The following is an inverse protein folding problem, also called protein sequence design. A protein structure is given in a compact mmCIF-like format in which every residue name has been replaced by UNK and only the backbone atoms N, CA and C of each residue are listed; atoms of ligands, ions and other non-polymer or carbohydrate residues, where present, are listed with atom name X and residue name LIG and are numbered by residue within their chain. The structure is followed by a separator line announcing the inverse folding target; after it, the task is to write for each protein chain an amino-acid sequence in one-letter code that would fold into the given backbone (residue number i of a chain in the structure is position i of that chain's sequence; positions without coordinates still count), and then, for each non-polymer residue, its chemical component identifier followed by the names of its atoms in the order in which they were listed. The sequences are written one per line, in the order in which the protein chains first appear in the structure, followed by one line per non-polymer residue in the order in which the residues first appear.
data_IF_827951662830
#
_entry.id   IF_827951662830
#
_cell.length_a   1.000
_cell.length_b   1.000
_cell.length_c   1.000
_cell.angle_alpha   90.00
_cell.angle_beta   90.00
_cell.angle_gamma   90.00
#
_symmetry.space_group_name_H-M   'P 1'
#
loop_
_entity.id
_entity.type
_entity.pdbx_description
1 polymer ?
#
# COMPACT_ATOMS: atom_id res chain seq x y z
N UNK A 1 15.19 -2.65 1.05
CA UNK A 1 15.20 -2.35 2.42
C UNK A 1 13.85 -1.35 2.52
N UNK A 2 13.56 -0.71 1.63
CA UNK A 2 12.55 0.39 1.36
C UNK A 2 10.83 -0.33 2.37
N UNK A 3 10.90 -1.62 1.54
CA UNK A 3 9.30 -2.09 2.16
C UNK A 3 10.22 -3.10 3.95
N UNK A 4 11.42 -3.47 3.78
CA UNK A 4 11.88 -4.07 5.20
C UNK A 4 11.43 -3.36 6.52
N UNK A 5 13.01 -2.45 6.26
CA UNK A 5 12.26 -1.24 7.16
C UNK A 5 11.04 -1.24 8.20
N UNK A 6 10.52 -0.17 7.48
CA UNK A 6 8.85 -0.52 8.09
C UNK A 6 8.10 -1.59 8.52
N UNK A 7 8.48 -2.95 7.74
CA UNK A 7 7.36 -4.20 7.95
C UNK A 7 8.32 -4.44 9.63
N UNK A 8 9.45 -4.48 9.69
CA UNK A 8 10.52 -5.31 10.83
C UNK A 8 9.93 -4.12 11.86
N UNK A 9 10.27 -2.62 12.20
CA UNK A 9 9.80 -1.64 13.08
C UNK A 9 8.29 -2.04 13.45
N UNK A 10 7.11 -2.19 12.51
CA UNK A 10 5.98 -3.12 12.90
C UNK A 10 5.97 -3.80 13.57
N UNK A 11 6.68 -4.58 13.35
CA UNK A 11 6.59 -6.31 13.83
C UNK A 11 7.24 -6.22 15.09
N UNK A 12 8.37 -5.02 15.22
CA UNK A 12 9.08 -5.33 16.84
C UNK A 12 7.78 -4.63 17.57
N UNK A 13 7.37 -3.18 17.23
CA UNK A 13 6.26 -2.29 18.16
C UNK A 13 5.27 -3.76 18.46
N UNK A 14 4.56 -4.50 17.92
CA UNK A 14 3.67 -5.48 18.52
C UNK A 14 3.96 -6.50 18.87
N UNK A 15 5.12 -7.07 18.89
CA UNK A 15 5.71 -8.56 19.24
C UNK A 15 6.03 -7.46 20.85
N UNK A 16 6.77 -6.42 21.07
CA UNK A 16 7.32 -5.95 22.29
C UNK A 16 6.21 -5.64 23.16
N UNK A 17 4.99 -5.47 23.08
CA UNK A 17 4.19 -5.34 23.57
C UNK A 17 4.19 -3.99 24.53
N UNK A 18 3.50 -3.73 25.89
CA UNK A 18 3.58 -2.27 26.97
C UNK A 18 5.00 -1.95 27.14
N UNK A 19 6.51 -2.46 26.65
CA UNK A 19 7.73 -2.84 27.16
C UNK A 19 8.38 -1.44 26.01
N UNK A 20 7.32 -1.87 24.61
CA UNK A 20 7.81 -0.49 23.42
C UNK A 20 7.08 0.94 23.71
N UNK A 21 6.24 1.24 24.60
CA UNK A 21 5.53 2.94 24.97
C UNK A 21 6.62 3.64 24.84
N UNK A 22 7.58 3.34 25.48
CA UNK A 22 8.28 4.57 26.07
C UNK A 22 9.46 4.92 24.82
N UNK A 23 10.02 4.00 23.91
CA UNK A 23 10.84 4.62 23.14
C UNK A 23 10.35 3.77 21.35
N UNK A 24 8.87 3.28 21.15
CA UNK A 24 8.39 2.81 19.84
C UNK A 24 8.10 4.00 19.60
N UNK A 25 7.90 4.95 19.72
CA UNK A 25 7.41 6.22 18.57
C UNK A 25 8.83 6.62 17.84
N UNK A 26 9.87 6.94 18.73
CA UNK A 26 11.33 7.00 17.69
C UNK A 26 11.91 6.08 16.99
N UNK A 27 12.04 5.02 17.36
CA UNK A 27 12.13 3.62 16.46
C UNK A 27 11.35 3.81 15.49
N UNK A 28 9.89 4.06 15.44
CA UNK A 28 9.07 4.37 14.38
C UNK A 28 9.54 4.84 12.89
N UNK A 29 9.67 6.16 14.12
CA UNK A 29 9.96 7.67 13.30
C UNK A 29 11.35 7.59 12.29
N UNK A 30 12.35 7.28 13.25
CA UNK A 30 13.68 6.72 12.41
C UNK A 30 13.84 5.79 11.49
N UNK A 31 13.09 4.80 11.52
CA UNK A 31 12.64 3.68 10.69
C UNK A 31 12.10 4.79 9.16
N UNK A 32 11.30 5.59 9.37
CA UNK A 32 10.36 6.01 8.25
C UNK A 32 11.12 6.94 7.89
N UNK A 33 12.27 7.79 8.49
CA UNK A 33 13.14 8.42 8.26
C UNK A 33 13.96 7.88 7.18
N UNK A 34 14.68 6.66 7.61
CA UNK A 34 15.85 5.88 7.08
C UNK A 34 14.98 4.69 5.56
N UNK A 35 14.17 5.19 5.63
CA UNK A 35 13.00 4.58 4.30
C UNK A 35 13.49 5.71 3.40
N UNK A 36 12.90 7.19 3.92
CA UNK A 36 13.32 8.09 2.77
C UNK A 36 14.58 8.36 2.55
N UNK A 37 15.46 8.53 3.24
CA UNK A 37 16.62 8.63 2.89
C UNK A 37 17.11 7.31 2.11
N UNK A 38 16.47 6.17 2.25
CA UNK A 38 17.14 5.13 1.00
C UNK A 38 16.02 5.46 -0.60
N UNK A 39 14.99 6.07 -0.27
CA UNK A 39 14.41 6.78 -1.57
C UNK A 39 14.74 7.68 -1.98
N UNK A 40 15.45 8.61 -1.41
CA UNK A 40 16.31 9.85 -2.07
C UNK A 40 17.56 9.14 -2.44
N UNK A 41 18.04 8.12 -2.04
CA UNK A 41 19.27 7.56 -2.68
C UNK A 41 18.88 6.51 -3.85
N UNK A 42 18.03 6.21 -4.14
CA UNK A 42 17.92 5.56 -5.47
C UNK A 42 17.11 6.68 -6.29
N UNK A 43 16.74 7.82 -5.89
CA UNK A 43 16.19 8.82 -6.77
C UNK A 43 17.18 9.31 -7.66
N UNK A 44 18.34 9.77 -6.88
CA UNK A 44 19.61 10.17 -7.31
C UNK A 44 20.47 9.22 -8.41
N UNK A 45 20.53 7.42 -7.54
CA UNK A 45 20.90 6.81 -8.21
C UNK A 45 20.38 6.42 -9.89
N UNK A 46 18.70 6.60 -10.05
CA UNK A 46 18.31 6.74 -10.86
C UNK A 46 18.72 7.58 -12.00
N UNK A 47 18.54 8.88 -11.45
CA UNK A 47 18.84 9.77 -12.24
C UNK A 47 20.76 9.45 -13.03
N UNK A 48 21.43 9.29 -12.65
CA UNK A 48 22.29 9.05 -13.06
C UNK A 48 22.50 8.22 -13.88
N UNK A 49 21.28 7.41 -14.18
CA UNK A 49 21.30 5.73 -15.28
C UNK A 49 20.96 6.93 -16.91
N UNK A 50 21.59 6.10 -17.72
CA UNK A 50 20.86 6.49 -18.56
C UNK A 50 19.19 6.37 -19.19
N UNK A 51 18.31 7.12 -19.95
CA UNK A 51 16.96 6.75 -19.41
C UNK A 51 16.08 5.48 -19.76
N UNK A 52 16.98 4.80 -21.20
CA UNK A 52 16.89 3.41 -21.25
C UNK A 52 16.53 2.59 -20.28
N UNK A 53 17.70 2.67 -19.13
CA UNK A 53 18.09 1.87 -17.68
C UNK A 53 17.56 1.86 -16.86
N UNK A 54 16.67 3.18 -16.69
CA UNK A 54 15.98 3.65 -15.41
C UNK A 54 15.20 3.21 -14.59
N UNK A 55 14.53 1.72 -15.27
CA UNK A 55 13.37 1.55 -14.87
C UNK A 55 14.30 -0.29 -14.51
N UNK A 56 14.24 -0.79 -13.19
CA UNK A 56 14.93 -1.55 -12.76
C UNK A 56 13.91 -2.62 -11.97
N UNK A 57 13.94 -4.08 -12.61
CA UNK A 57 13.13 -5.04 -12.05
C UNK A 57 14.00 -6.02 -10.80
N UNK A 58 13.81 -6.36 -9.44
CA UNK A 58 14.77 -6.91 -8.40
C UNK A 58 13.84 -8.00 -8.29
N UNK A 59 14.28 -9.12 -8.74
CA UNK A 59 13.47 -10.41 -8.42
C UNK A 59 14.04 -10.75 -6.94
N UNK A 60 13.06 -11.48 -5.53
CA UNK A 60 13.47 -11.55 -4.42
C UNK A 60 13.61 -13.13 -4.87
N UNK A 61 11.88 -14.26 -4.97
CA UNK A 61 12.11 -15.27 -5.22
C UNK A 61 11.04 -15.62 -6.06
N UNK A 62 10.78 -16.98 -6.09
CA UNK A 62 9.66 -17.36 -7.17
C UNK A 62 8.69 -17.53 -5.62
N UNK A 63 7.47 -16.76 -6.38
CA UNK A 63 6.41 -16.84 -4.75
C UNK A 63 5.57 -18.61 -5.54
N UNK A 64 4.99 -18.30 -7.05
CA UNK A 64 4.20 -19.47 -7.16
C UNK A 64 4.74 -20.11 -8.30
N UNK A 65 4.95 -21.47 -8.45
CA UNK A 65 5.23 -22.39 -9.85
C UNK A 65 4.45 -23.30 -9.98
N UNK A 66 3.31 -23.30 -10.77
CA UNK A 66 2.42 -24.69 -10.62
C UNK A 66 1.92 -24.48 -12.15
N UNK A 67 2.27 -25.31 -12.90
CA UNK A 67 2.45 -25.61 -14.14
C UNK A 67 2.96 -24.41 -15.15
N UNK A 68 2.00 -23.90 -16.02
CA UNK A 68 2.20 -22.53 -16.73
C UNK A 68 2.42 -21.46 -15.66
N UNK A 69 1.34 -21.72 -14.72
CA UNK A 69 0.87 -20.36 -13.96
C UNK A 69 2.32 -20.14 -12.70
N UNK A 70 3.48 -19.04 -13.33
CA UNK A 70 4.47 -18.55 -12.19
C UNK A 70 4.56 -17.66 -12.00
N UNK A 71 4.42 -16.84 -10.94
CA UNK A 71 4.62 -15.73 -10.04
C UNK A 71 5.69 -15.52 -9.67
N UNK A 72 6.60 -14.31 -10.13
CA UNK A 72 7.72 -14.41 -9.16
C UNK A 72 7.69 -13.17 -8.35
N UNK A 73 7.89 -13.18 -6.95
CA UNK A 73 8.12 -11.82 -5.89
C UNK A 73 9.01 -10.80 -6.78
N UNK A 74 8.55 -10.09 -7.40
CA UNK A 74 9.43 -9.09 -7.67
C UNK A 74 8.94 -7.32 -7.35
N UNK A 75 9.92 -6.61 -7.77
CA UNK A 75 9.76 -5.28 -6.97
C UNK A 75 10.18 -4.51 -8.38
N UNK A 76 9.73 -3.67 -8.78
CA UNK A 76 9.95 -2.44 -9.85
C UNK A 76 9.94 -1.23 -9.51
N UNK A 77 11.06 -0.76 -9.49
CA UNK A 77 11.65 1.04 -9.77
C UNK A 77 11.41 1.51 -10.76
N UNK A 78 10.76 2.34 -11.01
CA UNK A 78 10.85 2.92 -12.38
C UNK A 78 10.72 4.40 -12.10
N UNK A 79 10.50 5.33 -13.28
CA UNK A 79 10.32 6.80 -12.60
C UNK A 79 9.18 7.31 -12.40
N UNK A 80 8.00 6.28 -12.34
CA UNK A 80 5.95 6.16 -11.45
C UNK A 80 6.81 6.00 -10.27
N UNK A 81 7.15 4.84 -9.64
CA UNK A 81 6.88 4.27 -8.45
C UNK A 81 8.13 5.14 -7.55
N UNK A 82 9.38 5.83 -7.83
CA UNK A 82 10.06 6.47 -7.23
C UNK A 82 9.28 7.42 -6.35
N UNK A 83 8.58 8.04 -7.71
CA UNK A 83 7.61 9.54 -7.40
C UNK A 83 6.67 8.83 -5.84
N UNK A 84 6.18 8.03 -6.00
CA UNK A 84 5.54 7.88 -4.91
C UNK A 84 6.02 7.33 -3.64
N UNK A 85 6.97 6.47 -4.31
CA UNK A 85 8.42 5.92 -2.86
C UNK A 85 9.05 7.46 -1.83
N UNK A 86 8.93 8.54 -2.55
CA UNK A 86 9.22 9.72 -2.35
C UNK A 86 7.76 10.20 -1.35
N UNK A 87 7.21 10.68 -2.00
CA UNK A 87 5.87 10.40 -1.61
C UNK A 87 5.47 10.31 0.01
N UNK A 88 5.29 8.66 -0.29
CA UNK A 88 4.62 7.65 0.81
C UNK A 88 5.82 8.41 1.78
N UNK A 89 7.33 7.66 1.81
CA UNK A 89 8.33 7.99 3.10
C UNK A 89 8.34 9.37 3.01
N UNK A 90 8.11 10.00 2.54
CA UNK A 90 8.31 11.82 2.47
C UNK A 90 7.61 12.09 3.88
N UNK A 91 6.28 12.02 3.03
CA UNK A 91 4.91 12.49 4.18
C UNK A 91 4.60 11.47 5.04
N UNK A 92 4.93 10.56 5.01
CA UNK A 92 4.56 9.67 5.90
C UNK A 92 5.79 9.60 7.39
N UNK A 93 7.14 10.21 7.05
CA UNK A 93 8.29 10.54 8.22
C UNK A 93 7.37 11.82 8.65
N UNK A 94 7.12 12.76 7.89
CA UNK A 94 6.26 14.25 8.50
C UNK A 94 5.18 13.80 9.17
N UNK A 95 4.43 12.79 9.34
CA UNK A 95 2.91 12.50 9.64
C UNK A 95 3.44 11.61 11.07
N UNK A 96 4.58 10.73 11.35
CA UNK A 96 5.54 10.10 12.05
C UNK A 96 5.93 11.48 12.82
N UNK A 97 6.72 12.12 12.94
CA UNK A 97 6.93 13.41 13.57
C UNK A 97 5.72 14.52 14.41
N UNK A 98 5.21 14.67 13.80
CA UNK A 98 3.46 15.45 14.18
C UNK A 98 3.01 14.49 14.83
N UNK A 99 2.90 12.93 15.12
CA UNK A 99 2.53 12.33 15.53
C UNK A 99 2.96 12.09 17.00
N UNK A 100 4.45 12.24 17.63
CA UNK A 100 4.86 11.99 18.38
C UNK A 100 3.90 12.82 19.07
N UNK A 101 4.17 14.31 19.35
CA UNK A 101 3.13 15.21 19.91
C UNK A 101 1.16 14.78 20.29
N UNK A 102 1.01 14.67 19.07
CA UNK A 102 -0.05 14.32 18.57
C UNK A 102 -0.80 13.31 19.58
N UNK A 103 0.14 11.78 19.83
CA UNK A 103 0.03 10.78 20.49
C UNK A 103 0.22 10.62 21.64
N UNK A 104 1.06 11.87 22.38
CA UNK A 104 1.89 11.64 23.49
C UNK A 104 1.34 11.22 25.00
N UNK A 105 -0.10 11.61 24.87
CA UNK A 105 -1.16 11.46 25.89
C UNK A 105 -1.61 9.60 25.78
N UNK A 106 -1.52 9.23 24.66
CA UNK A 106 -2.42 8.27 24.33
C UNK A 106 -1.78 6.64 24.99
N UNK A 107 -2.31 5.59 26.06
CA UNK A 107 -1.82 4.35 26.33
C UNK A 107 -1.60 3.66 25.61
N UNK A 108 -2.42 3.34 24.02
CA UNK A 108 -1.47 2.50 23.33
C UNK A 108 -1.27 3.33 21.85
N UNK A 109 -0.21 4.14 22.33
CA UNK A 109 0.92 4.93 21.27
C UNK A 109 1.80 3.93 20.35
N UNK A 110 2.33 3.21 21.07
CA UNK A 110 3.12 1.56 20.54
C UNK A 110 2.07 1.38 19.24
N UNK A 111 0.97 0.97 19.45
CA UNK A 111 -0.02 0.33 18.51
C UNK A 111 0.18 1.05 17.41
N UNK A 112 -0.57 2.61 17.79
CA UNK A 112 -0.63 3.60 16.80
C UNK A 112 0.62 3.34 15.59
N UNK A 113 1.72 3.81 16.32
CA UNK A 113 3.46 3.76 15.44
C UNK A 113 3.21 2.19 14.60
N UNK A 114 3.04 1.56 15.29
CA UNK A 114 2.85 -0.06 14.65
C UNK A 114 2.63 -0.14 13.23
N UNK A 115 0.75 0.70 13.27
CA UNK A 115 0.21 0.43 12.23
C UNK A 115 0.51 1.45 11.25
N UNK A 116 1.07 2.78 11.70
CA UNK A 116 1.45 3.37 10.74
C UNK A 116 2.68 3.08 9.93
N UNK A 117 3.82 2.21 10.43
CA UNK A 117 4.70 1.22 9.80
C UNK A 117 3.90 0.51 8.74
N UNK A 118 3.19 -0.24 9.28
CA UNK A 118 2.62 -1.69 8.49
C UNK A 118 2.01 -0.69 7.55
N UNK A 119 1.26 0.06 7.50
CA UNK A 119 0.56 1.06 6.22
C UNK A 119 1.48 1.16 5.16
N UNK A 120 3.00 2.41 5.48
CA UNK A 120 3.79 2.71 4.42
C UNK A 120 4.58 1.22 3.84
N UNK A 121 5.13 -0.17 4.77
CA UNK A 121 5.12 -1.08 4.36
C UNK A 121 4.25 -1.82 2.97
N UNK A 122 3.05 -1.81 3.66
CA UNK A 122 2.11 -2.11 2.78
C UNK A 122 1.62 -1.35 1.52
N UNK A 123 1.90 0.24 1.75
CA UNK A 123 2.01 1.30 0.55
C UNK A 123 2.95 1.04 -0.34
N UNK A 124 4.51 0.70 0.38
CA UNK A 124 5.26 0.32 -0.36
C UNK A 124 5.60 -0.64 -1.69
N UNK A 125 4.77 -1.50 -1.09
CA UNK A 125 5.09 -3.06 -1.24
C UNK A 125 3.79 -2.79 -2.82
N UNK A 126 2.58 -1.72 -2.68
CA UNK A 126 1.85 -1.79 -3.91
C UNK A 126 2.22 -0.99 -4.73
N UNK A 127 3.28 -0.06 -4.56
CA UNK A 127 4.00 0.93 -5.49
C UNK A 127 5.28 0.40 -6.28
N UNK A 128 5.77 -0.70 -5.98
CA UNK A 128 7.04 -1.43 -5.98
C UNK A 128 6.58 -2.64 -6.95
N UNK A 129 5.37 -2.97 -6.79
CA UNK A 129 4.97 -4.60 -6.84
C UNK A 129 4.85 -4.70 -8.56
N UNK A 130 5.57 -5.59 -9.23
CA UNK A 130 6.00 -6.04 -10.68
C UNK A 130 4.93 -6.90 -11.52
N UNK A 131 4.13 -7.25 -10.64
CA UNK A 131 3.06 -7.75 -11.04
C UNK A 131 1.72 -7.59 -10.42
N UNK A 132 0.07 -7.46 -11.20
CA UNK A 132 -1.12 -7.37 -10.42
C UNK A 132 -1.05 -8.28 -8.71
N UNK A 133 -0.29 -9.38 -9.10
CA UNK A 133 -0.85 -10.10 -7.72
C UNK A 133 0.40 -9.47 -6.42
N UNK A 134 1.58 -9.16 -6.79
CA UNK A 134 2.16 -8.21 -6.13
C UNK A 134 1.70 -6.86 -5.24
N UNK A 135 1.10 -6.02 -6.88
CA UNK A 135 0.19 -4.92 -5.80
C UNK A 135 -0.81 -5.46 -5.36
N UNK A 136 -1.68 -6.92 -5.51
CA UNK A 136 -3.17 -7.11 -4.79
C UNK A 136 -2.22 -7.47 -3.64
N UNK A 137 -1.20 -7.69 -3.19
CA UNK A 137 -0.93 -8.05 -1.63
C UNK A 137 -0.28 -6.57 -0.82
N UNK A 138 0.18 -5.61 -1.58
CA UNK A 138 0.04 -4.27 -0.80
C UNK A 138 -1.30 -3.87 -0.96
N UNK A 139 -1.83 -3.66 -2.01
CA UNK A 139 -3.52 -3.13 -2.01
C UNK A 139 -4.34 -4.30 -0.60
N UNK A 140 -4.37 -5.44 -0.36
CA UNK A 140 -4.71 -5.85 0.75
C UNK A 140 -4.26 -5.37 2.22
N UNK A 141 -2.87 -5.41 1.99
CA UNK A 141 -2.49 -4.96 2.86
C UNK A 141 -2.58 -3.39 3.61
N UNK A 142 -3.04 -2.23 2.66
CA UNK A 142 -3.63 -1.15 2.87
C UNK A 142 -4.51 -1.06 3.61
N UNK A 143 -5.21 -2.04 3.12
CA UNK A 143 -6.83 -1.92 3.42
C UNK A 143 -6.95 -2.65 4.85
N UNK A 144 -6.27 -3.40 4.97
CA UNK A 144 -5.95 -4.18 6.72
C UNK A 144 -5.53 -2.64 7.65
N UNK A 145 -4.30 -2.30 7.41
CA UNK A 145 -3.57 -1.11 7.99
C UNK A 145 -4.78 0.09 8.18
N UNK A 146 -5.45 -0.16 7.46
CA UNK A 146 -6.45 1.19 7.25
C UNK A 146 -7.68 1.04 8.34
N UNK A 147 -8.24 -0.17 8.47
CA UNK A 147 -9.05 -0.71 9.10
C UNK A 147 -8.63 -0.63 10.62
N UNK A 148 -7.40 -1.25 11.09
CA UNK A 148 -6.26 -0.62 11.98
C UNK A 148 -6.32 0.71 12.34
N UNK A 149 -6.14 1.52 11.64
CA UNK A 149 -5.82 2.85 12.15
C UNK A 149 -7.16 3.37 12.03
N UNK A 150 -8.28 3.47 11.65
CA UNK A 150 -9.86 4.20 11.56
C UNK A 150 -9.96 3.60 12.86
N UNK A 151 -9.85 2.21 13.09
CA UNK A 151 -10.78 2.10 14.45
C UNK A 151 -9.89 1.70 15.58
N UNK A 152 -8.73 2.78 15.41
CA UNK A 152 -7.95 2.66 16.66
C UNK A 152 -8.36 2.66 17.72
N UNK A 153 -9.45 3.57 18.02
CA UNK A 153 -10.31 4.24 19.39
C UNK A 153 -11.22 2.70 19.29
N UNK A 154 -11.37 1.87 19.18
CA UNK A 154 -12.53 0.49 18.89
C UNK A 154 -13.36 0.67 20.20
N UNK A 155 -12.87 0.96 21.63
CA UNK A 155 -13.75 0.90 22.11
C UNK A 155 -14.93 1.82 22.78
N UNK A 156 -14.61 3.04 21.10
CA UNK A 156 -16.73 3.96 20.72
C UNK A 156 -17.27 3.24 19.56
N UNK A 157 -18.27 2.64 19.68
CA UNK A 157 -19.11 1.61 18.77
C UNK A 157 -19.08 2.88 17.37
N UNK A 158 -19.02 3.88 17.30
CA UNK A 158 -18.82 5.08 16.37
C UNK A 158 -17.78 5.00 15.57
N UNK A 159 -16.52 4.59 15.89
CA UNK A 159 -14.86 4.39 15.23
C UNK A 159 -15.04 3.21 14.84
N UNK A 160 -15.55 1.98 15.73
CA UNK A 160 -15.62 0.40 15.27
C UNK A 160 -16.66 0.25 14.22
N UNK A 161 -17.87 1.18 14.09
CA UNK A 161 -18.77 1.39 12.91
C UNK A 161 -18.17 1.68 11.36
N UNK A 162 -17.52 3.05 11.68
CA UNK A 162 -16.63 3.76 10.69
C UNK A 162 -15.27 2.35 10.09
N UNK A 163 -14.53 2.10 10.96
CA UNK A 163 -13.57 1.01 10.01
C UNK A 163 -14.04 0.23 9.68
N UNK A 164 -15.13 -0.71 10.17
CA UNK A 164 -15.96 -1.79 9.60
C UNK A 164 -16.12 -1.63 8.01
N UNK A 165 -17.33 -0.36 7.88
CA UNK A 165 -18.03 -0.11 6.91
C UNK A 165 -16.76 0.54 6.12
N UNK A 166 -15.48 1.06 6.15
CA UNK A 166 -14.19 1.49 5.18
C UNK A 166 -13.73 0.08 4.79
N UNK A 167 -13.59 -0.91 5.83
CA UNK A 167 -13.23 -2.05 5.24
C UNK A 167 -14.26 -2.88 4.08
N UNK A 168 -15.44 -3.06 4.51
CA UNK A 168 -16.11 -3.67 3.70
C UNK A 168 -16.51 -3.17 2.22
N UNK A 169 -16.42 -1.78 2.35
CA UNK A 169 -16.61 -1.23 1.14
C UNK A 169 -15.63 -1.12 0.18
N UNK A 170 -14.16 -1.08 0.67
CA UNK A 170 -12.91 -1.46 0.26
C UNK A 170 -12.56 -3.11 -0.66
N UNK A 171 -13.32 -3.85 0.16
CA UNK A 171 -13.05 -5.20 -0.14
C UNK A 171 -14.36 -5.46 -1.53
N UNK A 172 -15.24 -4.81 -1.18
CA UNK A 172 -16.04 -4.51 -2.72
C UNK A 172 -15.07 -4.69 -4.04
N UNK A 173 -14.22 -3.35 -3.85
CA UNK A 173 -13.73 -2.88 -4.57
C UNK A 173 -12.49 -3.86 -5.37
N UNK A 174 -12.25 -4.77 -4.40
CA UNK A 174 -11.03 -5.20 -3.91
C UNK A 174 -11.19 -6.67 -4.64
N UNK A 175 -12.68 -7.14 -4.89
CA UNK A 175 -13.15 -8.02 -5.69
C UNK A 175 -12.94 -7.79 -7.15
N UNK A 176 -13.29 -6.69 -7.76
CA UNK A 176 -12.93 -6.09 -8.98
C UNK A 176 -11.34 -6.16 -9.22
N UNK A 177 -10.31 -6.39 -8.66
CA UNK A 177 -9.05 -6.10 -8.81
C UNK A 177 -8.92 -8.00 -9.07
N UNK A 178 -9.42 -8.39 -8.67
CA UNK A 178 -9.24 -10.42 -8.35
C UNK A 178 -9.81 -10.78 -9.45
N UNK A 179 -11.16 -9.94 -10.05
CA UNK A 179 -11.28 -10.55 -11.21
C UNK A 179 -10.34 -10.06 -12.30
N UNK A 180 -10.17 -8.81 -12.79
CA UNK A 180 -9.26 -8.40 -13.42
C UNK A 180 -8.09 -9.28 -13.50
N UNK A 181 -7.37 -9.64 -12.44
CA UNK A 181 -6.35 -10.81 -12.04
C UNK A 181 -6.66 -12.39 -12.83
N UNK A 182 -7.86 -12.79 -12.20
CA UNK A 182 -8.10 -13.86 -13.21
C UNK A 182 -8.63 -13.76 -14.62
N UNK A 183 -8.97 -12.54 -15.05
CA UNK A 183 -9.53 -12.51 -16.45
C UNK A 183 -8.12 -12.23 -17.28
N UNK A 184 -6.63 -11.47 -16.71
CA UNK A 184 -5.30 -11.47 -17.15
C UNK A 184 -4.97 -12.60 -17.52
N UNK A 185 -4.76 -13.35 -16.51
CA UNK A 185 -4.33 -14.59 -16.06
C UNK A 185 -5.12 -15.70 -17.48
N UNK A 186 -6.28 -15.71 -17.01
CA UNK A 186 -7.00 -16.84 -18.29
C UNK A 186 -6.80 -16.35 -19.87
N UNK A 187 -6.92 -15.14 -19.79
CA UNK A 187 -6.84 -14.63 -21.55
C UNK A 187 -5.37 -14.74 -21.81
N UNK A 188 -4.06 -14.13 -21.12
CA UNK A 188 -2.91 -13.33 -21.32
C UNK A 188 -1.47 -14.50 -20.98
N UNK A 189 -2.05 -15.52 -19.89
CA UNK A 189 -1.45 -16.33 -18.96
C UNK A 189 -0.38 -15.79 -18.84
N UNK A 190 -0.43 -14.75 -18.47
CA UNK A 190 0.27 -13.82 -17.35
C UNK A 190 -0.74 -12.84 -16.64
N UNK A 191 0.50 -12.56 -15.57
CA UNK A 191 -0.21 -11.19 -14.57
C UNK A 191 0.65 -10.26 -14.32
N UNK A 192 2.02 -10.51 -14.81
CA UNK A 192 2.77 -9.41 -14.78
C UNK A 192 2.85 -8.29 -15.54
N UNK A 193 3.20 -7.24 -15.23
CA UNK A 193 3.05 -5.55 -16.15
C UNK A 193 3.32 -6.01 -17.47
N UNK A 194 4.88 -6.32 -17.26
CA UNK A 194 5.50 -6.41 -18.98
C UNK A 194 4.90 -7.24 -19.89
N UNK A 195 4.71 -8.54 -19.28
CA UNK A 195 3.66 -9.83 -20.37
C UNK A 195 2.06 -9.09 -20.35
N UNK A 196 1.52 -8.94 -19.88
CA UNK A 196 0.15 -8.23 -20.15
C UNK A 196 0.47 -7.33 -20.39
N UNK A 197 1.62 -6.02 -20.75
CA UNK A 197 1.61 -4.87 -22.13
C UNK A 197 2.05 -6.01 -23.30
N UNK A 198 2.97 -6.74 -23.35
CA UNK A 198 3.35 -7.81 -24.74
C UNK A 198 2.05 -8.27 -25.06
N UNK A 199 1.01 -9.10 -23.87
CA UNK A 199 0.37 -10.16 -24.80
C UNK A 199 -1.09 -9.03 -25.36
N UNK A 200 -1.51 -7.98 -24.77
CA UNK A 200 -2.34 -7.45 -24.69
C UNK A 200 -2.86 -6.94 -25.99
N UNK A 201 -1.76 -6.82 -27.03
CA UNK A 201 -2.04 -7.08 -29.04
C UNK A 201 -2.76 -8.01 -29.17
N UNK A 202 -2.69 -8.97 -28.95
CA UNK A 202 -3.15 -10.21 -29.05
C UNK A 202 -4.66 -11.18 -28.58
N UNK A 203 -4.88 -9.79 -27.53
CA UNK A 203 -6.08 -9.95 -26.98
C UNK A 203 -7.31 -9.46 -27.60
N UNK A 204 -8.90 -9.88 -27.35
CA UNK A 204 -10.18 -9.36 -28.03
C UNK A 204 -10.13 -8.03 -27.14
N UNK A 205 -10.33 -7.30 -27.90
CA UNK A 205 -11.21 -6.23 -27.24
C UNK A 205 -12.24 -5.80 -26.46
N UNK A 206 -13.15 -7.10 -26.39
CA UNK A 206 -13.87 -7.22 -25.35
C UNK A 206 -13.32 -7.89 -23.89
N UNK A 207 -12.05 -8.47 -24.07
CA UNK A 207 -10.96 -8.91 -22.86
C UNK A 207 -10.73 -7.71 -22.46
N UNK A 208 -9.62 -6.74 -23.16
CA UNK A 208 -9.14 -5.66 -22.53
C UNK A 208 -9.97 -4.83 -21.93
N UNK A 209 -11.18 -4.56 -22.50
CA UNK A 209 -12.26 -3.97 -22.06
C UNK A 209 -13.09 -4.24 -20.08
N UNK A 210 -12.98 -5.97 -20.54
CA UNK A 210 -13.25 -6.43 -19.32
C UNK A 210 -12.30 -6.13 -17.94
N UNK A 211 -11.24 -6.73 -18.50
CA UNK A 211 -10.06 -6.11 -17.63
C UNK A 211 -9.89 -4.41 -17.13
N UNK A 212 -10.31 -3.73 -17.95
CA UNK A 212 -10.16 -2.44 -17.41
C UNK A 212 -11.19 -2.22 -16.98
N UNK A 213 -12.53 -2.48 -16.99
CA UNK A 213 -13.74 -2.07 -15.72
C UNK A 213 -13.54 -2.95 -14.98
N UNK A 214 -13.00 -4.01 -14.96
CA UNK A 214 -12.79 -4.28 -13.35
C UNK A 214 -12.29 -3.49 -12.48
N UNK A 215 -10.45 -3.50 -13.43
CA UNK A 215 -9.35 -2.54 -12.89
C UNK A 215 -10.14 -1.26 -12.26
N UNK A 216 -11.31 -0.46 -12.69
CA UNK A 216 -11.74 0.97 -12.61
C UNK A 216 -12.59 0.68 -11.40
N UNK A 217 -13.60 -0.98 -11.33
CA UNK A 217 -14.08 -1.11 -9.65
C UNK A 217 -13.32 -1.41 -8.84
N UNK A 218 -12.05 -1.63 -8.66
CA UNK A 218 -10.75 -2.09 -7.77
C UNK A 218 -10.63 -0.55 -7.21
N UNK A 219 -10.30 1.17 -8.30
CA UNK A 219 -9.97 2.22 -8.47
C UNK A 219 -11.26 2.77 -7.60
N UNK A 220 -12.35 2.62 -7.99
CA UNK A 220 -13.68 3.15 -7.81
C UNK A 220 -13.63 2.98 -6.17
N UNK A 221 -13.34 1.62 -5.37
CA UNK A 221 -13.01 1.10 -4.08
C UNK A 221 -12.45 2.01 -3.04
N UNK A 222 -11.07 2.09 -3.72
CA UNK A 222 -9.69 2.08 -2.80
C UNK A 222 -9.69 4.12 -2.87
N UNK A 223 -10.53 4.68 -4.01
CA UNK A 223 -10.46 6.07 -4.24
C UNK A 223 -11.73 6.72 -3.63
N UNK A 224 -12.67 5.92 -3.28
CA UNK A 224 -13.84 6.69 -2.43
C UNK A 224 -14.54 7.51 -4.22
N UNK A 225 -14.55 6.79 -5.03
CA UNK A 225 -15.61 7.18 -5.88
C UNK A 225 -17.05 6.47 -6.08
N UNK A 226 -18.10 7.19 -6.44
CA UNK A 226 -19.10 6.69 -7.06
C UNK A 226 -19.40 5.51 -7.49
N UNK A 227 -20.12 4.49 -6.89
CA UNK A 227 -20.65 4.32 -5.66
C UNK A 227 -20.20 4.21 -4.48
N UNK A 228 -18.92 3.54 -4.20
CA UNK A 228 -18.73 3.41 -2.96
C UNK A 228 -18.13 4.49 -2.06
N UNK A 229 -18.27 5.94 -1.93
CA UNK A 229 -17.81 6.90 -1.46
C UNK A 229 -18.10 7.32 0.23
N UNK A 230 -18.65 6.45 0.65
CA UNK A 230 -19.85 6.73 1.68
C UNK A 230 -18.52 6.12 3.27
N UNK A 231 -17.43 5.19 2.62
CA UNK A 231 -16.51 4.90 3.66
C UNK A 231 -16.12 6.16 4.19
N UNK A 232 -15.66 7.06 2.92
CA UNK A 232 -14.17 8.05 2.92
C UNK A 232 -14.66 8.91 4.50
N UNK A 233 -15.87 9.58 4.43
CA UNK A 233 -16.47 10.61 5.27
C UNK A 233 -16.41 9.88 6.60
N UNK A 234 -17.22 8.81 6.83
CA UNK A 234 -17.04 8.20 8.00
C UNK A 234 -15.17 7.80 8.62
N UNK A 235 -14.73 7.74 7.65
CA UNK A 235 -13.16 7.15 8.06
C UNK A 235 -12.30 8.44 8.63
N UNK A 236 -13.20 9.58 8.63
CA UNK A 236 -12.44 11.05 9.99
C UNK A 236 -12.79 10.52 11.24
N UNK A 237 -13.57 9.59 11.34
CA UNK A 237 -13.27 9.28 12.95
C UNK A 237 -12.09 8.33 13.72
N UNK A 238 -11.25 8.35 12.95
CA UNK A 238 -9.86 8.27 12.95
C UNK A 238 -8.90 8.95 13.56
N UNK A 239 -7.57 9.05 14.22
CA UNK A 239 -6.82 9.99 14.26
C UNK A 239 -6.26 10.91 13.48
N UNK A 240 -6.39 12.09 13.57
CA UNK A 240 -6.36 13.39 11.99
C UNK A 240 -4.54 12.78 12.04
N UNK A 241 -3.66 11.97 12.32
CA UNK A 241 -2.75 11.87 11.53
C UNK A 241 -3.05 10.79 10.51
N UNK A 242 -3.64 9.88 10.55
CA UNK A 242 -4.34 8.32 10.09
C UNK A 242 -5.20 9.47 8.64
N UNK A 243 -5.71 10.50 8.82
CA UNK A 243 -6.87 10.87 7.69
C UNK A 243 -5.96 11.62 6.75
N UNK A 244 -4.54 12.14 7.07
CA UNK A 244 -3.46 13.40 6.77
C UNK A 244 -2.57 11.84 5.76
N UNK A 245 -2.38 10.66 6.13
CA UNK A 245 -1.53 9.45 5.02
C UNK A 245 -2.44 8.84 4.54
N UNK A 246 -3.64 8.44 5.15
CA UNK A 246 -5.01 7.34 4.02
C UNK A 246 -5.24 8.38 3.57
N UNK A 247 -6.00 9.46 3.36
CA UNK A 247 -6.99 10.09 2.43
C UNK A 247 -6.15 11.34 1.44
N UNK A 248 -5.19 11.93 2.14
CA UNK A 248 -4.68 12.97 1.07
C UNK A 248 -3.08 12.13 0.96
N UNK A 249 -2.57 11.68 1.18
CA UNK A 249 -1.03 11.18 0.65
C UNK A 249 -1.29 9.90 0.04
N UNK A 250 -1.68 9.13 0.12
CA UNK A 250 -1.13 7.57 -0.23
C UNK A 250 -2.93 6.53 -0.87
N UNK A 251 -3.62 6.34 0.44
CA UNK A 251 -4.14 5.06 -0.08
C UNK A 251 -5.80 5.51 -1.21
N UNK A 252 -6.20 6.71 -1.20
CA UNK A 252 -7.22 7.11 -1.91
C UNK A 252 -6.48 7.10 -3.58
N UNK A 253 -5.15 7.44 -3.24
CA UNK A 253 -4.47 7.74 -4.76
C UNK A 253 -3.70 6.80 -5.22
N UNK A 254 -3.87 5.63 -4.39
CA UNK A 254 -3.36 4.32 -4.96
C UNK A 254 -4.71 3.54 -6.60
N UNK A 255 -5.89 3.96 -6.15
CA UNK A 255 -6.55 3.77 -7.20
C UNK A 255 -6.77 4.42 -9.02
N UNK A 256 -6.01 5.23 -8.70
CA UNK A 256 -6.11 6.45 -9.59
C UNK A 256 -4.34 6.14 -10.50
#
# INVERSE_FOLDING_TARGET
WLIALPLFSSAILLLAGKRSNSWGHVLATTVSASAFTVGVIEFFAMQGRPEENRAVTQKLFTWISVGTFKVDASLLLDQLSICFVLLITGVGTLIHIYSIAYMSHDLDRRRFFAYLNLFIAAMLLLVLGDSYLNLYVGWEGVGLASYLLIGFWNQKPAYATASKKAFVMNRIGDMGLSFAIMISFAALGTVSFSGVKEHAHHASEATMTAIGVMLLVAAVGKSAQFPLQAWLGDAMAGPTPVSALIHAATMVTAGV
#
